data_IF_412465418011
#
_entry.id   IF_412465418011
#
_cell.length_a   1.000
_cell.length_b   1.000
_cell.length_c   1.000
_cell.angle_alpha   90.00
_cell.angle_beta   90.00
_cell.angle_gamma   90.00
#
_symmetry.space_group_name_H-M   'P 1'
#
loop_
_entity.id
_entity.type
_entity.pdbx_description
1 polymer ?
#
# COMPACT_ATOMS: atom_id res chain seq x y z
N UNK A 1 -9.58 8.53 -23.24
CA UNK A 1 -9.52 8.89 -21.87
C UNK A 1 -10.31 6.98 -21.35
N UNK A 2 -11.51 6.59 -21.63
CA UNK A 2 -12.08 5.33 -21.51
C UNK A 2 -11.02 4.10 -21.88
N UNK A 3 -9.76 4.50 -22.08
CA UNK A 3 -9.20 3.30 -22.61
C UNK A 3 -8.23 2.76 -21.30
N UNK A 4 -8.14 2.82 -20.43
CA UNK A 4 -7.51 3.02 -19.12
C UNK A 4 -8.09 3.54 -17.65
N UNK A 5 -8.95 4.41 -17.45
CA UNK A 5 -9.84 4.51 -16.14
C UNK A 5 -10.98 5.08 -16.19
N UNK A 6 -11.38 4.28 -15.45
CA UNK A 6 -13.00 4.34 -15.28
C UNK A 6 -13.34 5.46 -14.52
N UNK A 7 -14.45 6.11 -14.60
CA UNK A 7 -14.95 7.13 -13.50
C UNK A 7 -14.97 6.61 -11.75
N UNK A 8 -15.23 5.36 -11.63
CA UNK A 8 -15.21 4.49 -10.21
C UNK A 8 -13.96 4.80 -10.01
N UNK A 9 -12.90 4.75 -10.67
CA UNK A 9 -11.46 4.20 -10.55
C UNK A 9 -10.64 5.95 -10.11
N UNK A 10 -11.31 7.25 -10.39
CA UNK A 10 -11.03 8.64 -9.60
C UNK A 10 -10.81 8.66 -8.33
N UNK A 11 -9.98 9.27 -7.86
CA UNK A 11 -10.15 9.66 -6.26
C UNK A 11 -11.11 10.00 -6.15
N UNK A 12 -11.49 10.23 -4.51
CA UNK A 12 -13.11 10.66 -4.48
C UNK A 12 -12.83 12.11 -4.29
N UNK A 13 -12.18 13.15 -4.52
CA UNK A 13 -11.80 14.48 -5.12
C UNK A 13 -12.55 14.92 -6.14
N UNK A 14 -11.96 14.16 -7.47
CA UNK A 14 -12.42 14.11 -8.81
C UNK A 14 -13.85 13.63 -9.05
N UNK A 15 -14.73 13.25 -8.20
CA UNK A 15 -15.78 12.72 -8.10
C UNK A 15 -17.01 13.39 -7.42
N UNK A 16 -16.13 14.31 -6.28
CA UNK A 16 -17.01 14.96 -5.06
C UNK A 16 -17.40 16.44 -5.80
N UNK A 17 -19.00 16.70 -6.17
CA UNK A 17 -19.26 17.91 -6.55
C UNK A 17 -19.89 18.80 -5.46
N UNK A 18 -19.27 18.21 -3.89
CA UNK A 18 -19.74 19.30 -3.02
C UNK A 18 -18.57 20.55 -2.93
N UNK A 19 -19.14 21.50 -2.37
CA UNK A 19 -17.78 22.62 -1.96
C UNK A 19 -16.39 22.17 -1.66
N UNK A 20 -16.45 21.46 -0.73
CA UNK A 20 -15.25 20.61 0.07
C UNK A 20 -14.50 20.17 -1.06
N UNK A 21 -15.43 19.07 -1.80
CA UNK A 21 -15.00 18.59 -3.35
C UNK A 21 -13.97 19.24 -4.25
N UNK A 22 -14.63 20.20 -4.79
CA UNK A 22 -14.03 21.35 -5.27
C UNK A 22 -13.22 21.96 -4.77
N UNK A 23 -13.09 22.31 -3.57
CA UNK A 23 -11.63 22.84 -3.00
C UNK A 23 -10.65 22.27 -3.21
N UNK A 24 -10.99 20.50 -2.93
CA UNK A 24 -9.57 19.65 -3.12
C UNK A 24 -8.99 19.65 -4.33
N UNK A 25 -10.06 19.26 -5.11
CA UNK A 25 -9.58 19.61 -6.56
C UNK A 25 -9.22 20.61 -7.00
N UNK A 26 -9.41 22.24 -6.59
CA UNK A 26 -8.94 23.45 -7.02
C UNK A 26 -7.23 23.73 -6.44
N UNK A 27 -7.48 22.49 -5.04
CA UNK A 27 -5.74 22.73 -4.69
C UNK A 27 -4.87 21.52 -5.21
N UNK A 28 -5.56 21.10 -5.80
CA UNK A 28 -4.46 19.63 -6.45
C UNK A 28 -4.28 20.37 -8.22
N UNK A 29 -5.38 20.53 -8.47
CA UNK A 29 -5.25 21.46 -10.05
C UNK A 29 -3.70 22.78 -9.45
N UNK A 30 -3.67 23.47 -8.56
CA UNK A 30 -2.81 24.48 -8.33
C UNK A 30 -1.75 23.91 -7.92
N UNK A 31 -1.66 23.07 -7.55
CA UNK A 31 -0.19 22.46 -7.65
C UNK A 31 0.52 21.81 -8.77
N UNK A 32 -0.73 20.61 -9.32
CA UNK A 32 -0.17 20.63 -10.47
C UNK A 32 0.52 21.78 -11.65
N UNK A 33 -0.09 22.69 -12.33
CA UNK A 33 -0.21 24.54 -12.52
C UNK A 33 1.17 24.60 -12.22
N UNK A 34 1.62 24.68 -11.01
CA UNK A 34 2.74 25.27 -10.56
C UNK A 34 3.84 24.52 -10.64
N UNK A 35 3.66 23.23 -10.65
CA UNK A 35 4.60 21.87 -11.08
C UNK A 35 5.23 22.22 -12.51
N UNK A 36 4.40 22.81 -13.21
CA UNK A 36 3.80 22.60 -14.69
C UNK A 36 4.83 24.47 -15.10
N UNK A 37 4.25 25.46 -14.33
CA UNK A 37 5.66 26.70 -14.82
C UNK A 37 6.92 26.57 -13.94
N UNK A 38 7.46 25.86 -12.84
CA UNK A 38 8.63 25.81 -12.39
C UNK A 38 9.44 24.62 -12.75
N UNK A 39 8.86 24.11 -14.55
CA UNK A 39 10.09 23.24 -14.93
C UNK A 39 10.00 21.93 -14.36
N UNK A 40 8.97 21.43 -13.04
CA UNK A 40 9.89 20.81 -12.17
C UNK A 40 9.91 19.29 -12.42
N UNK A 41 10.54 18.29 -11.70
CA UNK A 41 11.16 17.46 -11.97
C UNK A 41 10.46 16.68 -11.21
N UNK A 42 9.96 15.50 -12.08
CA UNK A 42 9.48 14.41 -11.18
C UNK A 42 10.28 13.05 -11.11
N UNK A 43 10.52 12.73 -9.72
CA UNK A 43 10.87 11.40 -9.62
C UNK A 43 10.13 11.11 -9.05
N UNK A 44 9.32 9.58 -9.96
CA UNK A 44 9.14 8.39 -9.36
C UNK A 44 9.31 7.13 -9.17
N UNK A 45 9.26 6.37 -7.71
CA UNK A 45 9.13 5.43 -7.42
C UNK A 45 8.37 4.23 -8.12
N UNK A 46 8.58 3.96 -9.32
CA UNK A 46 8.20 2.77 -11.06
C UNK A 46 9.18 3.13 -11.33
N UNK A 47 9.02 1.99 -12.71
CA UNK A 47 9.92 1.66 -13.72
C UNK A 47 9.41 2.14 -14.81
N UNK A 48 9.94 1.80 -15.89
CA UNK A 48 9.73 1.65 -17.24
C UNK A 48 9.13 0.48 -17.75
N UNK A 49 9.44 -0.66 -17.14
CA UNK A 49 8.99 -1.85 -17.32
C UNK A 49 7.59 -2.28 -16.55
N UNK A 50 7.22 -1.16 -15.55
CA UNK A 50 5.98 -1.38 -14.90
C UNK A 50 4.75 -0.67 -15.72
N UNK A 51 5.31 0.83 -15.93
CA UNK A 51 4.43 1.78 -16.47
C UNK A 51 4.72 2.36 -17.66
N UNK A 52 5.83 2.08 -18.35
CA UNK A 52 6.22 2.68 -19.63
C UNK A 52 5.35 3.71 -20.44
N UNK A 53 3.91 2.71 -20.69
CA UNK A 53 3.10 3.44 -21.49
C UNK A 53 1.99 5.00 -21.09
N UNK A 54 2.21 4.94 -19.38
CA UNK A 54 1.73 5.99 -18.54
C UNK A 54 3.38 6.84 -18.82
N UNK A 55 4.08 6.04 -18.71
CA UNK A 55 5.07 7.74 -18.67
C UNK A 55 5.38 8.14 -20.01
N UNK A 56 5.07 7.62 -20.95
CA UNK A 56 4.98 8.47 -22.37
C UNK A 56 4.25 9.04 -22.58
N UNK A 57 2.91 9.08 -22.13
CA UNK A 57 2.07 10.31 -21.84
C UNK A 57 2.27 11.27 -20.67
N UNK A 58 2.94 11.22 -19.91
CA UNK A 58 3.67 11.93 -18.80
C UNK A 58 4.68 12.83 -19.22
N UNK A 59 5.72 12.63 -20.11
CA UNK A 59 7.11 12.69 -20.14
C UNK A 59 6.44 14.33 -21.28
N UNK A 60 5.69 14.63 -21.99
CA UNK A 60 5.15 15.36 -22.66
C UNK A 60 5.07 16.88 -21.93
N UNK A 61 4.26 16.29 -20.82
CA UNK A 61 3.88 17.52 -20.17
C UNK A 61 5.07 17.88 -18.89
N UNK A 62 5.58 16.77 -18.31
CA UNK A 62 7.35 16.99 -18.05
C UNK A 62 7.94 15.79 -18.09
N UNK A 63 8.77 17.11 -19.17
CA UNK A 63 9.94 16.65 -19.98
C UNK A 63 11.36 15.70 -18.95
N UNK A 64 11.39 16.49 -17.51
CA UNK A 64 11.79 15.58 -16.87
C UNK A 64 11.46 14.81 -15.50
N UNK A 65 11.29 13.83 -16.34
CA UNK A 65 10.54 12.61 -15.62
C UNK A 65 11.31 11.35 -15.76
N UNK A 66 11.22 11.27 -14.11
CA UNK A 66 12.77 9.77 -14.08
C UNK A 66 11.91 8.82 -12.95
N UNK A 67 11.50 7.55 -13.44
CA UNK A 67 11.38 6.59 -12.95
C UNK A 67 12.89 5.92 -12.40
N UNK A 68 12.50 5.64 -11.01
CA UNK A 68 13.65 5.57 -9.95
C UNK A 68 13.43 4.04 -9.25
N UNK A 69 12.69 3.14 -9.85
CA UNK A 69 12.08 2.16 -8.77
C UNK A 69 12.27 1.09 -9.27
N UNK A 70 12.30 0.16 -8.59
CA UNK A 70 11.51 0.06 -7.34
C UNK A 70 12.60 0.05 -6.27
N UNK A 71 12.33 1.20 -5.60
CA UNK A 71 13.50 1.70 -4.45
C UNK A 71 13.80 1.02 -3.91
N UNK A 72 12.88 0.11 -3.16
CA UNK A 72 13.04 -1.45 -2.16
C UNK A 72 13.72 -2.52 -2.55
N UNK A 73 14.13 -2.94 -3.70
CA UNK A 73 15.19 -3.82 -4.45
C UNK A 73 16.21 -2.71 -4.65
N UNK A 74 16.55 -2.06 -4.96
CA UNK A 74 18.09 -0.79 -4.78
C UNK A 74 18.29 -0.69 -3.53
N UNK A 75 17.83 -0.97 -2.36
CA UNK A 75 18.07 -0.96 -0.88
C UNK A 75 19.44 -1.76 -0.65
N UNK A 76 19.36 -2.88 -1.13
CA UNK A 76 20.51 -4.09 -1.10
C UNK A 76 21.55 -3.52 -2.01
N UNK A 77 21.96 -3.05 -3.06
CA UNK A 77 22.63 -2.35 -3.68
C UNK A 77 23.17 -1.09 -3.39
N UNK A 78 22.57 0.05 -2.73
CA UNK A 78 23.04 0.99 -2.02
C UNK A 78 23.57 1.11 -0.92
N UNK A 79 22.79 0.28 -0.33
CA UNK A 79 23.14 0.11 1.26
C UNK A 79 24.49 -0.66 1.39
N UNK A 80 25.75 -0.01 1.47
CA UNK A 80 27.05 -1.04 2.23
C UNK A 80 26.46 -0.92 3.88
N UNK A 81 26.05 -0.30 4.07
CA UNK A 81 25.41 -0.59 5.90
C UNK A 81 24.14 -1.41 6.12
N UNK A 82 24.18 -2.09 7.38
CA UNK A 82 23.21 -2.83 7.73
C UNK A 82 21.79 -1.55 8.34
N UNK A 83 21.28 -0.21 7.74
CA UNK A 83 20.72 0.73 7.94
C UNK A 83 19.01 -0.18 8.08
N UNK A 84 18.49 -0.38 8.75
CA UNK A 84 17.20 -0.65 8.48
C UNK A 84 16.39 0.27 8.27
N UNK A 85 15.43 0.53 6.95
CA UNK A 85 14.55 1.26 6.33
C UNK A 85 13.50 1.30 7.19
N UNK A 86 13.16 0.56 8.49
CA UNK A 86 12.32 0.59 9.08
C UNK A 86 11.94 1.68 10.34
N UNK A 87 11.05 2.49 10.26
CA UNK A 87 10.84 3.30 11.44
C UNK A 87 10.46 2.53 12.96
N UNK A 88 10.18 0.89 13.19
CA UNK A 88 9.88 0.64 14.29
C UNK A 88 10.40 -0.90 14.06
N UNK A 89 11.09 -1.68 15.30
CA UNK A 89 11.92 -2.40 15.81
C UNK A 89 10.92 -3.47 15.09
N UNK A 90 11.87 -4.07 14.13
CA UNK A 90 11.08 -5.53 13.25
C UNK A 90 10.67 -6.86 14.05
N UNK A 91 9.76 -7.59 13.84
CA UNK A 91 8.99 -8.57 14.47
C UNK A 91 9.41 -9.96 14.13
N UNK A 92 10.45 -10.14 14.37
CA UNK A 92 11.38 -11.31 14.35
C UNK A 92 10.00 -12.68 14.20
N UNK A 93 9.09 -12.73 15.37
CA UNK A 93 8.23 -13.89 15.35
C UNK A 93 7.62 -14.02 14.04
N UNK A 94 7.30 -12.87 13.17
CA UNK A 94 6.50 -13.23 12.05
C UNK A 94 7.54 -14.08 10.74
N UNK A 95 8.33 -13.73 11.03
CA UNK A 95 9.78 -14.49 10.44
C UNK A 95 9.82 -16.26 10.46
N UNK A 96 9.88 -16.11 11.60
CA UNK A 96 10.18 -17.33 12.26
C UNK A 96 8.80 -18.13 12.03
N UNK A 97 7.65 -18.00 12.21
CA UNK A 97 6.38 -18.48 11.82
C UNK A 97 6.17 -18.95 10.34
N UNK A 98 6.97 -17.79 9.51
CA UNK A 98 7.03 -17.97 8.23
C UNK A 98 7.79 -19.18 7.63
N UNK A 99 9.08 -19.84 8.19
CA UNK A 99 9.98 -20.60 8.49
C UNK A 99 9.54 -21.47 8.50
N UNK A 100 8.41 -21.56 9.30
CA UNK A 100 7.48 -23.16 9.39
C UNK A 100 6.99 -23.78 8.57
N UNK A 101 6.06 -22.78 7.48
CA UNK A 101 5.23 -23.01 6.59
C UNK A 101 5.92 -23.66 5.41
N UNK A 102 5.12 -24.68 4.15
CA UNK A 102 5.64 -25.03 2.91
C UNK A 102 5.45 -23.52 2.34
N UNK A 103 6.42 -23.80 1.23
CA UNK A 103 6.91 -22.78 0.55
C UNK A 103 5.30 -22.21 -0.20
N UNK A 104 5.36 -21.10 -0.64
CA UNK A 104 4.35 -20.44 -1.10
C UNK A 104 2.93 -20.83 -0.80
N UNK A 105 2.63 -20.85 0.68
CA UNK A 105 1.33 -21.50 1.13
C UNK A 105 0.32 -20.46 2.05
N UNK A 106 1.60 -19.28 2.28
CA UNK A 106 0.84 -18.08 3.43
C UNK A 106 0.17 -17.17 2.35
N UNK A 107 -1.00 -16.79 2.80
CA UNK A 107 -1.43 -14.86 2.36
C UNK A 107 -1.14 -13.93 2.54
N UNK A 108 -0.47 -12.98 2.37
CA UNK A 108 -0.05 -12.04 3.31
C UNK A 108 -1.26 -10.69 3.08
N UNK A 109 -1.76 -10.17 4.36
CA UNK A 109 -2.70 -9.42 4.70
C UNK A 109 -2.50 -7.82 4.92
N UNK A 110 -2.54 -7.31 4.49
CA UNK A 110 -2.20 -5.53 4.83
C UNK A 110 -3.34 -4.81 4.60
N UNK A 111 -3.80 -3.57 5.13
CA UNK A 111 -4.66 -2.50 4.82
C UNK A 111 -3.55 -1.34 4.80
N UNK A 112 -2.07 -1.13 4.61
CA UNK A 112 -1.21 -0.23 4.81
C UNK A 112 -1.37 0.55 6.21
N UNK A 113 -0.93 2.28 6.80
CA UNK A 113 -1.03 2.56 7.57
C UNK A 113 -2.51 3.83 7.35
N UNK A 114 -3.07 3.60 6.63
CA UNK A 114 -4.50 4.67 6.55
C UNK A 114 -5.72 4.08 6.92
N UNK A 115 -5.85 3.11 5.85
CA UNK A 115 -7.43 2.27 6.20
C UNK A 115 -7.78 1.75 7.27
N UNK A 116 -9.29 2.11 7.87
CA UNK A 116 -9.53 1.38 9.05
C UNK A 116 -10.48 0.64 8.34
N UNK A 117 -11.30 -0.45 9.47
CA UNK A 117 -12.25 -1.30 9.04
C UNK A 117 -13.40 -1.20 10.29
N UNK A 118 -14.61 -1.29 9.56
CA UNK A 118 -15.27 -1.47 11.17
C UNK A 118 -15.51 -2.96 11.21
N UNK A 119 -16.12 -2.77 12.84
CA UNK A 119 -15.98 -4.11 13.31
C UNK A 119 -16.85 -5.24 12.23
N UNK A 120 -17.48 -4.85 11.69
CA UNK A 120 -18.55 -5.55 10.99
C UNK A 120 -17.66 -6.09 9.50
N UNK A 121 -16.94 -5.39 8.55
CA UNK A 121 -16.19 -5.76 7.63
C UNK A 121 -14.44 -6.59 8.46
N UNK A 122 -14.24 -6.27 9.46
CA UNK A 122 -13.46 -7.23 10.41
C UNK A 122 -13.61 -7.98 10.46
N UNK A 123 -15.19 -8.83 10.87
CA UNK A 123 -15.66 -10.20 11.02
C UNK A 123 -16.27 -11.10 9.90
N UNK A 124 -16.42 -9.91 9.14
CA UNK A 124 -16.25 -10.69 7.25
C UNK A 124 -14.68 -11.45 6.73
N UNK A 125 -14.13 -10.53 7.11
CA UNK A 125 -12.32 -11.21 6.50
C UNK A 125 -11.88 -12.10 7.32
N UNK A 126 -12.45 -11.89 8.75
CA UNK A 126 -12.22 -13.20 10.14
C UNK A 126 -12.67 -14.53 9.44
N UNK A 127 -14.14 -14.27 9.27
CA UNK A 127 -14.58 -15.50 8.71
C UNK A 127 -13.86 -16.39 7.29
N UNK A 128 -13.66 -15.57 6.61
CA UNK A 128 -12.87 -15.35 5.56
C UNK A 128 -11.78 -16.96 5.43
N UNK A 129 -11.03 -15.80 6.50
CA UNK A 129 -10.04 -16.94 6.38
C UNK A 129 -10.02 -18.33 7.24
N UNK A 130 -10.76 -17.85 8.23
CA UNK A 130 -11.03 -19.22 8.70
C UNK A 130 -11.88 -20.69 7.39
N UNK A 131 -12.82 -20.09 6.96
CA UNK A 131 -13.40 -20.54 6.29
C UNK A 131 -12.73 -20.71 5.01
N UNK A 132 -12.20 -20.32 4.47
CA UNK A 132 -10.87 -20.75 3.15
C UNK A 132 -10.11 -21.66 3.26
N UNK A 133 -9.58 -21.98 4.25
CA UNK A 133 -8.47 -23.33 5.05
C UNK A 133 -6.75 -23.04 4.32
N UNK A 134 -6.99 -21.68 3.78
CA UNK A 134 -5.43 -21.01 3.78
C UNK A 134 -4.78 -20.47 4.87
N UNK A 135 -3.55 -20.37 5.03
CA UNK A 135 -3.02 -19.94 5.87
C UNK A 135 -2.59 -18.44 5.99
N UNK A 136 -3.08 -17.36 6.73
CA UNK A 136 -2.33 -16.05 6.61
C UNK A 136 -1.79 -15.57 7.42
N UNK A 137 -0.74 -14.34 7.05
CA UNK A 137 -0.41 -13.59 7.37
C UNK A 137 -0.57 -12.10 7.64
N UNK A 138 -1.68 -11.65 8.77
CA UNK A 138 -2.54 -10.51 8.94
C UNK A 138 -1.55 -9.18 9.84
N UNK A 139 -1.48 -8.44 8.80
CA UNK A 139 -0.64 -7.15 9.85
C UNK A 139 -2.13 -6.43 10.21
N UNK A 140 -2.46 -6.87 11.52
CA UNK A 140 -3.50 -5.70 12.76
C UNK A 140 -2.58 -4.55 13.66
N UNK A 141 -2.71 -3.57 12.89
CA UNK A 141 -2.53 -2.54 13.29
C UNK A 141 -3.32 -2.02 14.54
N UNK A 142 -3.00 -1.22 15.40
CA UNK A 142 -3.50 -1.37 16.60
C UNK A 142 -4.78 -0.01 16.45
N UNK A 143 -4.64 0.66 15.35
CA UNK A 143 -5.52 1.59 14.60
C UNK A 143 -6.46 1.01 13.64
N UNK A 144 -6.38 -0.12 13.35
CA UNK A 144 -7.16 -1.28 11.93
C UNK A 144 -8.92 -1.09 12.16
N UNK A 145 -9.11 -1.49 13.50
CA UNK A 145 -10.26 -1.89 14.23
C UNK A 145 -10.73 -0.54 15.25
N UNK A 146 -11.69 0.09 15.65
CA UNK A 146 -11.65 0.43 16.91
C UNK A 146 -12.10 -0.48 18.06
N UNK A 147 -11.50 -0.45 18.93
CA UNK A 147 -12.17 -1.00 20.26
C UNK A 147 -11.52 -2.86 20.01
N UNK A 148 -10.57 -3.20 19.24
CA UNK A 148 -10.44 -4.11 18.65
C UNK A 148 -9.44 -4.78 19.84
N UNK A 149 -10.05 -6.52 20.34
CA UNK A 149 -8.71 -6.88 20.84
C UNK A 149 -8.74 -8.07 20.10
N UNK A 150 -7.48 -8.92 20.44
CA UNK A 150 -7.21 -10.25 19.64
C UNK A 150 -8.38 -11.07 20.24
N UNK A 151 -8.55 -11.85 19.46
CA UNK A 151 -9.54 -13.10 19.38
C UNK A 151 -8.86 -13.91 20.20
N UNK A 152 -9.26 -14.64 20.86
CA UNK A 152 -8.47 -16.26 21.90
C UNK A 152 -8.73 -17.40 20.96
N UNK A 153 -8.15 -17.63 19.95
CA UNK A 153 -8.38 -18.73 18.91
C UNK A 153 -7.34 -19.70 18.88
N UNK A 154 -7.94 -20.81 18.63
CA UNK A 154 -6.76 -21.83 18.06
C UNK A 154 -6.39 -22.14 16.68
N UNK A 155 -6.57 -21.11 16.36
CA UNK A 155 -6.29 -21.26 14.60
C UNK A 155 -4.99 -19.80 14.52
N UNK A 156 -4.35 -19.85 15.98
CA UNK A 156 -2.51 -19.38 15.82
C UNK A 156 -2.06 -20.12 14.52
N UNK A 157 -2.20 -21.47 14.22
CA UNK A 157 -1.37 -22.12 13.11
C UNK A 157 -1.50 -22.10 11.92
N UNK A 158 -2.87 -21.63 11.55
CA UNK A 158 -2.76 -21.07 10.15
C UNK A 158 -3.67 -19.55 10.16
N UNK A 159 -3.78 -18.91 11.27
CA UNK A 159 -3.78 -17.55 11.34
C UNK A 159 -2.93 -16.80 12.05
N UNK A 160 -1.56 -16.37 11.69
CA UNK A 160 -1.08 -15.32 12.22
C UNK A 160 -1.42 -14.03 11.97
N UNK A 161 -1.63 -13.34 13.17
CA UNK A 161 -2.09 -11.81 13.22
C UNK A 161 -0.56 -11.12 14.21
N UNK A 162 -0.18 -9.95 13.30
CA UNK A 162 0.66 -9.32 13.61
C UNK A 162 0.51 -7.81 13.59
N UNK A 163 1.11 -6.83 14.49
CA UNK A 163 1.01 -5.91 15.03
C UNK A 163 1.56 -4.71 13.78
N UNK A 164 3.03 -5.34 12.98
CA UNK A 164 3.63 -4.66 11.98
C UNK A 164 4.30 -5.93 11.12
N UNK A 165 4.47 -6.22 9.94
CA UNK A 165 5.28 -6.91 9.19
C UNK A 165 6.19 -5.76 8.47
N UNK A 166 7.32 -6.38 8.35
CA UNK A 166 8.65 -5.85 6.99
C UNK A 166 8.81 -6.74 6.13
N UNK A 167 8.07 -6.96 4.55
CA UNK A 167 8.34 -7.53 3.57
C UNK A 167 9.51 -7.11 2.70
#
# INVERSE_FOLDING_TARGET
MESYLRRRDLPRMFRDTSAVGKQNFHLFELANTNCKLARGVLILNTSENLEGPILAHIRPLFPATYAVGPLHSLVAVISSTNSSASLLPEDHSAIAWLDAQPDRSVVYVSFGSIVRLSPAEFLEFWHGFVDSGHRFLWVMRKDLVDGWEKPATKEEERVRMVAWAVC
#
